data_IF_230459657982
#
_entry.id   IF_230459657982
#
_cell.length_a   1.000
_cell.length_b   1.000
_cell.length_c   1.000
_cell.angle_alpha   90.00
_cell.angle_beta   90.00
_cell.angle_gamma   90.00
#
_symmetry.space_group_name_H-M   'P 1'
#
loop_
_entity.id
_entity.type
_entity.pdbx_description
1 polymer ?
#
# COMPACT_ATOMS: atom_id res chain seq x y z
N UNK A 1 13.53 17.26 17.90
CA UNK A 1 14.18 19.01 17.32
C UNK A 1 13.29 19.59 16.71
N UNK A 2 12.96 20.74 16.13
CA UNK A 2 11.72 21.42 15.35
C UNK A 2 13.45 22.51 14.83
N UNK A 3 13.35 22.39 13.40
CA UNK A 3 14.32 22.82 12.46
C UNK A 3 13.78 23.42 11.90
N UNK A 4 13.83 24.97 11.67
CA UNK A 4 13.49 26.27 10.58
C UNK A 4 14.08 25.97 9.64
N UNK A 5 13.86 26.25 8.40
CA UNK A 5 14.87 26.79 6.60
C UNK A 5 13.76 27.65 6.43
N UNK A 6 14.89 28.64 6.14
CA UNK A 6 14.23 30.25 5.42
C UNK A 6 13.92 29.61 4.50
N UNK A 7 14.85 29.36 3.33
CA UNK A 7 14.71 29.12 2.16
C UNK A 7 15.19 27.24 1.74
N UNK A 8 14.48 27.02 0.45
CA UNK A 8 14.34 25.64 -0.27
C UNK A 8 15.55 25.53 -0.25
N UNK A 9 16.98 25.80 -0.56
CA UNK A 9 18.47 25.62 -0.74
C UNK A 9 18.59 25.35 0.79
N UNK A 10 18.61 25.91 1.80
CA UNK A 10 18.80 25.67 3.03
C UNK A 10 18.38 24.07 3.11
N UNK A 11 16.94 24.15 3.42
CA UNK A 11 16.29 22.67 3.26
C UNK A 11 17.07 21.57 3.33
N UNK A 12 17.61 21.81 1.39
CA UNK A 12 17.76 20.97 0.97
C UNK A 12 19.66 20.38 0.58
N UNK A 13 20.50 21.40 1.32
CA UNK A 13 21.25 21.46 1.97
C UNK A 13 21.55 20.54 3.27
N UNK A 14 20.60 20.90 3.89
CA UNK A 14 20.35 20.44 5.69
C UNK A 14 20.23 18.59 5.10
N UNK A 15 18.96 18.30 4.34
CA UNK A 15 18.28 17.32 4.49
C UNK A 15 19.99 16.31 3.81
N UNK A 16 20.97 16.71 2.94
CA UNK A 16 21.75 16.28 2.33
C UNK A 16 22.73 15.93 3.63
N UNK A 17 23.07 15.91 4.12
CA UNK A 17 24.04 15.71 5.34
C UNK A 17 23.31 15.00 6.39
N UNK A 18 21.65 14.83 6.44
CA UNK A 18 20.82 14.04 7.29
C UNK A 18 20.43 12.52 6.45
N UNK A 19 19.93 12.83 5.54
CA UNK A 19 19.24 11.56 5.06
C UNK A 19 20.66 10.20 4.80
N UNK A 20 20.14 9.04 5.31
CA UNK A 20 20.38 8.01 4.95
C UNK A 20 19.94 7.33 3.99
N UNK A 21 20.93 6.04 2.99
CA UNK A 21 19.99 5.36 2.60
C UNK A 21 18.52 4.48 2.74
N UNK A 22 18.31 4.73 4.20
CA UNK A 22 17.23 3.47 4.67
C UNK A 22 16.31 4.71 5.50
N UNK A 23 16.30 6.01 5.12
CA UNK A 23 15.28 7.06 5.79
C UNK A 23 14.06 7.39 5.08
N UNK A 24 13.08 7.17 5.86
CA UNK A 24 11.72 7.43 5.15
C UNK A 24 11.37 9.24 5.64
N UNK A 25 11.42 9.67 4.53
CA UNK A 25 11.45 11.68 4.40
C UNK A 25 9.75 11.35 4.34
N UNK A 26 9.13 11.85 5.08
CA UNK A 26 7.87 12.96 5.07
C UNK A 26 7.83 14.24 4.81
N UNK A 27 7.59 14.64 3.49
CA UNK A 27 7.22 16.34 3.45
C UNK A 27 5.69 16.57 3.70
N UNK A 28 5.74 17.65 4.15
CA UNK A 28 4.42 18.44 4.66
C UNK A 28 4.99 19.73 4.35
N UNK A 29 4.16 20.21 3.87
CA UNK A 29 4.30 21.69 3.75
C UNK A 29 2.86 22.13 2.59
N UNK A 30 2.74 23.68 2.68
CA UNK A 30 1.64 24.06 1.78
C UNK A 30 1.86 23.98 0.08
N UNK A 31 1.13 24.21 -0.39
CA UNK A 31 1.39 24.20 -2.29
C UNK A 31 2.08 25.25 -2.75
N UNK A 32 2.09 26.62 -1.75
CA UNK A 32 3.01 27.76 -2.15
C UNK A 32 4.80 27.28 -2.21
N UNK A 33 5.19 25.85 -1.43
CA UNK A 33 7.00 25.40 -1.35
C UNK A 33 6.62 24.76 -2.26
N UNK A 34 6.31 24.36 -3.12
CA UNK A 34 6.54 23.36 -4.39
C UNK A 34 7.54 22.07 -4.01
N UNK A 35 7.11 21.61 -3.13
CA UNK A 35 7.68 20.31 -2.63
C UNK A 35 8.26 19.10 -3.24
N UNK A 36 7.50 19.66 -4.57
CA UNK A 36 8.13 18.40 -5.68
C UNK A 36 9.42 19.03 -6.26
N UNK A 37 9.61 20.00 -6.30
CA UNK A 37 10.99 20.70 -6.49
C UNK A 37 12.05 20.26 -5.86
N UNK A 38 11.87 20.45 -4.21
CA UNK A 38 12.78 19.73 -2.96
C UNK A 38 13.18 18.36 -3.27
N UNK A 39 11.71 17.36 -3.19
CA UNK A 39 11.96 16.00 -3.85
C UNK A 39 12.47 15.67 -5.21
N UNK A 40 12.92 16.22 -5.92
CA UNK A 40 13.48 16.62 -7.43
C UNK A 40 14.86 16.88 -7.35
N UNK A 41 15.40 17.76 -6.42
CA UNK A 41 16.61 18.46 -5.84
C UNK A 41 17.34 17.53 -5.33
N UNK A 42 16.58 16.78 -4.29
CA UNK A 42 17.43 16.21 -3.42
C UNK A 42 17.43 14.61 -3.89
N UNK A 43 16.56 14.07 -4.70
CA UNK A 43 16.47 12.61 -4.82
C UNK A 43 16.46 12.68 -7.12
N UNK A 44 16.54 13.94 -7.38
CA UNK A 44 16.41 13.62 -8.76
C UNK A 44 17.96 13.32 -9.88
N UNK A 45 18.86 14.30 -8.82
CA UNK A 45 20.35 13.99 -9.53
C UNK A 45 20.64 12.63 -8.64
N UNK A 46 20.58 12.15 -7.35
CA UNK A 46 20.64 10.84 -6.72
C UNK A 46 19.82 9.79 -7.37
N UNK A 47 18.38 9.93 -7.40
CA UNK A 47 17.59 8.99 -8.28
C UNK A 47 17.76 9.12 -9.79
N UNK A 48 18.24 9.98 -10.85
CA UNK A 48 18.93 9.37 -11.94
C UNK A 48 20.34 8.97 -12.12
N UNK A 49 21.36 9.32 -11.19
CA UNK A 49 22.81 9.31 -11.04
C UNK A 49 23.21 7.59 -10.30
N UNK A 50 22.36 7.74 -9.25
CA UNK A 50 22.10 6.39 -8.90
C UNK A 50 21.24 5.09 -9.48
N UNK A 51 20.28 6.04 -10.00
CA UNK A 51 19.35 4.71 -11.09
C UNK A 51 20.09 4.46 -11.97
N UNK A 52 21.25 5.11 -12.87
CA UNK A 52 21.52 4.93 -13.94
C UNK A 52 23.14 4.03 -13.33
N UNK A 53 23.51 4.34 -11.59
CA UNK A 53 24.98 3.33 -11.53
C UNK A 53 24.70 1.99 -10.74
N UNK A 54 23.49 1.71 -10.29
CA UNK A 54 22.38 0.48 -9.85
C UNK A 54 21.84 0.30 -11.78
N UNK A 55 22.66 -0.21 -12.57
CA UNK A 55 22.17 -1.06 -13.37
C UNK A 55 21.51 -2.53 -12.71
N UNK A 56 20.47 -1.75 -12.24
CA UNK A 56 18.97 -2.85 -11.92
C UNK A 56 18.91 -3.26 -13.47
N UNK A 57 19.21 -4.39 -13.23
CA UNK A 57 19.22 -5.48 -14.30
C UNK A 57 17.99 -5.91 -13.73
N UNK A 58 16.42 -5.10 -13.99
CA UNK A 58 15.65 -5.94 -13.36
C UNK A 58 15.34 -6.80 -14.33
N UNK A 59 15.16 -8.18 -14.19
CA UNK A 59 14.78 -9.00 -15.25
C UNK A 59 13.19 -9.51 -14.57
N UNK A 60 12.56 -10.02 -15.94
CA UNK A 60 11.10 -10.63 -15.74
C UNK A 60 11.46 -11.86 -15.71
N UNK A 61 10.56 -12.60 -14.64
CA UNK A 61 10.18 -13.79 -14.48
C UNK A 61 8.44 -14.25 -14.58
N UNK A 62 8.47 -15.10 -15.01
CA UNK A 62 6.76 -15.72 -15.52
C UNK A 62 6.19 -16.66 -14.57
N UNK A 63 5.54 -17.13 -14.21
CA UNK A 63 5.35 -18.66 -13.76
C UNK A 63 3.81 -18.59 -14.85
N UNK A 64 3.30 -19.87 -14.29
CA UNK A 64 1.72 -20.09 -15.17
C UNK A 64 1.17 -18.67 -14.89
N UNK A 65 0.74 -18.00 -14.35
CA UNK A 65 -0.77 -17.50 -13.34
C UNK A 65 -0.52 -16.19 -13.56
N UNK A 66 1.56 -15.33 -12.62
CA UNK A 66 1.69 -14.11 -12.95
C UNK A 66 3.31 -14.18 -12.71
N UNK A 67 2.62 -12.45 -13.57
CA UNK A 67 4.15 -11.85 -13.88
C UNK A 67 4.89 -10.97 -12.61
N UNK A 68 6.28 -11.67 -12.80
CA UNK A 68 6.94 -10.61 -11.55
C UNK A 68 8.25 -9.79 -12.35
N UNK A 69 9.02 -9.04 -11.71
CA UNK A 69 10.09 -8.52 -12.00
C UNK A 69 10.49 -8.58 -10.34
N UNK A 70 12.16 -8.96 -11.41
CA UNK A 70 12.99 -9.55 -10.24
C UNK A 70 14.08 -8.27 -10.01
N UNK A 71 14.46 -7.88 -8.72
CA UNK A 71 15.54 -6.90 -8.51
C UNK A 71 16.30 -7.68 -7.78
N UNK A 72 17.74 -7.00 -7.23
CA UNK A 72 18.94 -7.70 -6.79
C UNK A 72 18.57 -8.18 -5.24
N UNK A 73 17.32 -8.03 -4.32
CA UNK A 73 17.26 -8.76 -3.36
C UNK A 73 15.96 -8.77 -2.87
N UNK A 74 14.58 -8.75 -4.24
CA UNK A 74 13.11 -9.20 -4.60
C UNK A 74 12.55 -9.18 -5.42
N UNK A 75 11.44 -9.54 -5.53
CA UNK A 75 10.54 -9.65 -6.56
C UNK A 75 9.16 -8.84 -6.07
N UNK A 76 8.59 -8.51 -7.28
CA UNK A 76 7.27 -7.99 -7.16
C UNK A 76 6.53 -8.40 -8.45
N UNK A 77 5.13 -8.63 -7.83
CA UNK A 77 4.03 -9.37 -8.89
C UNK A 77 3.61 -8.16 -9.46
N UNK A 78 4.12 -8.03 -10.89
CA UNK A 78 4.20 -6.98 -12.01
C UNK A 78 2.52 -7.46 -13.20
N UNK A 79 1.84 -8.56 -13.08
CA UNK A 79 0.80 -9.22 -14.12
C UNK A 79 0.04 -10.09 -13.71
N UNK A 80 -1.04 -10.28 -13.75
CA UNK A 80 -2.05 -11.67 -13.52
C UNK A 80 -1.91 -12.33 -14.88
N UNK A 81 -2.04 -13.23 -15.54
CA UNK A 81 -1.28 -13.64 -16.92
C UNK A 81 -2.89 -14.92 -17.17
N UNK A 82 -3.44 -15.04 -16.21
CA UNK A 82 -4.48 -16.30 -16.13
C UNK A 82 -5.75 -15.92 -15.79
N UNK A 83 -7.13 -16.23 -15.82
CA UNK A 83 -8.31 -15.91 -15.08
C UNK A 83 -8.46 -16.86 -14.21
N UNK A 84 -7.82 -17.71 -13.73
CA UNK A 84 -7.88 -18.35 -12.62
C UNK A 84 -8.42 -17.65 -10.99
N UNK A 85 -9.53 -18.20 -10.46
CA UNK A 85 -10.48 -17.83 -9.43
C UNK A 85 -9.11 -17.71 -8.19
N UNK A 86 -8.70 -18.52 -7.83
CA UNK A 86 -7.80 -18.08 -6.77
C UNK A 86 -6.38 -18.37 -7.25
N UNK A 87 -5.91 -17.36 -6.20
CA UNK A 87 -4.37 -16.55 -6.89
C UNK A 87 -3.82 -16.89 -5.54
N UNK A 88 -2.81 -17.59 -5.57
CA UNK A 88 -1.73 -17.72 -4.81
C UNK A 88 -0.68 -16.97 -5.12
N UNK A 89 -0.12 -15.87 -4.16
CA UNK A 89 1.11 -15.39 -4.60
C UNK A 89 2.03 -15.83 -3.97
N UNK A 90 3.09 -16.70 -4.90
CA UNK A 90 4.39 -17.27 -3.86
C UNK A 90 5.26 -16.62 -3.37
N UNK A 91 6.06 -16.81 -2.07
CA UNK A 91 6.72 -16.59 -1.19
C UNK A 91 8.04 -15.98 -1.26
N UNK A 92 8.60 -16.69 -2.73
CA UNK A 92 9.64 -16.63 -3.21
C UNK A 92 9.92 -16.88 -4.48
N UNK A 93 10.50 -16.15 -5.94
CA UNK A 93 10.81 -17.16 -7.26
C UNK A 93 12.44 -16.47 -7.30
N UNK A 94 13.34 -17.45 -7.83
CA UNK A 94 14.04 -17.49 -7.83
C UNK A 94 15.06 -17.42 -6.98
N UNK A 95 14.60 -17.91 -5.43
CA UNK A 95 15.47 -17.23 -4.17
C UNK A 95 15.23 -16.23 -3.50
N UNK A 96 14.25 -14.78 -4.37
CA UNK A 96 13.93 -14.06 -4.27
C UNK A 96 12.76 -13.38 -3.75
N UNK A 97 12.42 -13.13 -2.38
CA UNK A 97 11.38 -13.07 -1.24
C UNK A 97 10.04 -12.40 -2.53
N UNK A 98 9.11 -12.52 -1.97
CA UNK A 98 7.84 -11.79 -2.94
C UNK A 98 7.72 -10.47 -2.33
N UNK A 99 8.13 -9.06 -1.89
CA UNK A 99 7.97 -8.20 -1.15
C UNK A 99 6.12 -6.88 -1.63
N UNK A 100 5.95 -7.11 -2.94
CA UNK A 100 5.22 -6.65 -3.39
C UNK A 100 4.15 -6.51 -4.70
N UNK A 101 3.04 -6.02 -4.49
CA UNK A 101 1.79 -6.03 -5.76
C UNK A 101 1.56 -4.87 -6.24
N UNK A 102 2.47 -4.64 -7.72
CA UNK A 102 2.56 -3.70 -8.51
C UNK A 102 1.18 -2.72 -8.29
N UNK A 103 1.27 -1.78 -9.33
CA UNK A 103 -0.14 -0.84 -9.07
C UNK A 103 -1.01 -1.64 -10.68
N UNK A 104 -2.07 -1.54 -10.31
CA UNK A 104 -3.15 -2.52 -11.09
C UNK A 104 -3.46 -4.01 -11.44
N UNK A 105 -2.50 -4.64 -10.84
CA UNK A 105 -2.37 -6.00 -11.16
C UNK A 105 -3.12 -6.99 -11.59
N UNK A 106 -4.24 -6.69 -10.08
CA UNK A 106 -5.58 -7.38 -10.83
C UNK A 106 -6.84 -6.18 -10.92
N UNK A 107 -6.48 -5.55 -11.67
CA UNK A 107 -7.38 -4.06 -11.80
C UNK A 107 -8.54 -4.70 -12.45
N UNK A 108 -9.90 -4.27 -12.10
CA UNK A 108 -10.80 -4.95 -13.07
C UNK A 108 -11.31 -5.98 -13.19
N UNK A 109 -10.17 -6.68 -12.71
CA UNK A 109 -10.27 -8.75 -13.11
C UNK A 109 -11.73 -9.11 -12.37
N UNK A 110 -12.52 -9.96 -13.74
CA UNK A 110 -13.66 -10.23 -13.13
C UNK A 110 -13.65 -12.04 -13.07
N UNK A 111 -12.45 -12.41 -12.76
CA UNK A 111 -12.14 -14.03 -12.31
C UNK A 111 -11.82 -13.83 -10.92
N UNK A 112 -11.12 -13.11 -10.42
CA UNK A 112 -10.39 -13.52 -9.13
C UNK A 112 -11.41 -13.29 -7.56
N UNK A 113 -11.38 -14.27 -6.97
CA UNK A 113 -12.71 -14.77 -6.07
C UNK A 113 -12.08 -14.96 -4.94
N UNK A 114 -10.43 -15.12 -5.17
CA UNK A 114 -9.57 -15.56 -3.68
C UNK A 114 -8.16 -14.74 -3.70
N UNK A 115 -7.22 -14.58 -3.10
CA UNK A 115 -5.87 -13.83 -3.05
C UNK A 115 -5.49 -15.13 -1.71
N UNK A 116 -4.31 -15.43 -1.91
CA UNK A 116 -3.61 -16.12 -0.48
C UNK A 116 -2.31 -15.08 -0.64
N UNK A 117 -1.97 -14.13 0.07
CA UNK A 117 -0.66 -12.98 0.37
C UNK A 117 0.32 -14.56 1.03
N UNK A 118 1.69 -14.07 0.41
CA UNK A 118 3.13 -14.54 1.46
C UNK A 118 3.18 -13.85 3.22
N UNK A 119 3.90 -14.49 3.40
CA UNK A 119 4.54 -13.67 4.64
C UNK A 119 5.22 -12.69 4.10
N UNK A 120 6.06 -12.48 3.11
CA UNK A 120 6.94 -12.06 2.70
C UNK A 120 6.60 -10.54 2.16
N UNK A 121 5.14 -10.40 1.82
CA UNK A 121 4.28 -9.07 1.12
C UNK A 121 4.46 -8.06 2.30
N UNK A 122 5.00 -7.05 1.96
CA UNK A 122 5.02 -5.95 2.42
C UNK A 122 4.26 -4.73 2.26
N UNK A 123 4.07 -4.74 0.68
CA UNK A 123 3.04 -3.61 -0.06
C UNK A 123 2.12 -3.97 -1.32
N UNK A 124 1.48 -3.33 -0.80
CA UNK A 124 -0.02 -3.61 -2.13
C UNK A 124 -0.49 -1.87 -2.69
N UNK A 125 0.18 -2.07 -3.96
CA UNK A 125 0.71 -0.81 -4.50
C UNK A 125 -1.23 -0.03 -5.19
N UNK A 126 -0.92 0.98 -5.58
CA UNK A 126 -1.81 1.98 -5.83
C UNK A 126 -3.10 0.96 -7.10
N UNK A 127 -4.29 1.06 -6.83
CA UNK A 127 -4.89 0.24 -8.19
C UNK A 127 -5.47 -1.35 -8.10
N UNK A 128 -4.18 -1.87 -7.04
CA UNK A 128 -3.48 -3.24 -7.14
C UNK A 128 -5.05 -4.45 -7.60
N UNK A 129 -6.15 -3.97 -6.85
CA UNK A 129 -7.06 -4.52 -7.12
C UNK A 129 -8.27 -3.70 -6.83
N UNK A 130 -8.33 -3.35 -7.71
CA UNK A 130 -9.25 -2.20 -8.20
C UNK A 130 -10.23 -2.59 -8.68
N UNK A 131 -12.09 -2.50 -8.41
CA UNK A 131 -12.37 -3.07 -9.55
C UNK A 131 -12.46 -4.73 -9.26
N UNK A 132 -11.71 -5.70 -8.47
CA UNK A 132 -11.74 -7.13 -8.35
C UNK A 132 -12.98 -7.29 -8.27
N UNK A 133 -14.25 -7.00 -9.00
CA UNK A 133 -15.91 -7.55 -8.27
C UNK A 133 -16.11 -8.53 -7.95
N UNK A 134 -15.38 -10.01 -7.89
CA UNK A 134 -15.71 -10.97 -7.14
C UNK A 134 -15.38 -11.81 -5.65
N UNK A 135 -13.53 -10.55 -5.21
CA UNK A 135 -12.92 -10.62 -4.47
C UNK A 135 -14.24 -10.76 -3.33
N UNK A 136 -14.36 -11.85 -2.10
CA UNK A 136 -14.90 -11.42 -1.46
C UNK A 136 -14.66 -11.14 0.15
N UNK A 137 -13.26 -11.75 0.54
CA UNK A 137 -12.57 -11.63 1.78
C UNK A 137 -11.29 -11.47 1.11
N UNK A 138 -10.84 -10.52 1.99
CA UNK A 138 -9.21 -10.60 2.35
C UNK A 138 -8.59 -10.36 3.43
N UNK A 139 -7.57 -11.36 3.50
CA UNK A 139 -6.84 -11.46 5.21
C UNK A 139 -5.46 -10.78 4.83
N UNK A 140 -4.76 -10.08 5.16
CA UNK A 140 -3.13 -9.36 4.96
C UNK A 140 -2.28 -10.50 5.78
N UNK A 141 -0.96 -10.18 5.46
CA UNK A 141 -0.05 -10.86 6.22
C UNK A 141 0.13 -10.36 7.48
N UNK A 142 1.48 -10.48 8.13
CA UNK A 142 1.84 -9.92 9.47
C UNK A 142 2.76 -8.73 8.97
N UNK A 143 3.42 -9.15 7.76
CA UNK A 143 4.90 -8.66 6.88
C UNK A 143 4.65 -7.17 6.45
N UNK A 144 2.67 -7.50 5.84
CA UNK A 144 2.49 -6.07 5.19
C UNK A 144 2.74 -5.26 6.26
N UNK A 145 2.74 -3.78 5.71
CA UNK A 145 3.30 -2.14 6.32
C UNK A 145 2.07 -1.34 6.06
N UNK A 146 1.95 -1.64 3.98
CA UNK A 146 1.11 -0.21 3.61
C UNK A 146 -0.39 -0.96 3.11
N UNK A 147 -1.05 -0.63 2.87
CA UNK A 147 -2.34 -0.73 1.62
C UNK A 147 -2.03 0.48 1.26
N UNK A 148 -2.00 0.67 -0.33
CA UNK A 148 -1.69 2.36 -1.03
C UNK A 148 -3.27 2.35 -1.52
N UNK A 149 -3.34 3.85 -2.09
CA UNK A 149 -4.76 4.68 -2.59
C UNK A 149 -5.32 4.05 -3.31
N UNK A 150 -6.34 3.57 -3.28
CA UNK A 150 -7.47 2.78 -3.74
C UNK A 150 -7.06 1.19 -4.50
N UNK A 151 -6.12 1.03 -3.47
CA UNK A 151 -5.71 -0.51 -3.83
C UNK A 151 -7.17 -1.79 -3.77
N UNK A 152 -8.34 -1.44 -3.00
CA UNK A 152 -9.29 -2.20 -2.97
C UNK A 152 -10.80 -1.43 -3.39
N UNK A 153 -10.33 -0.33 -4.06
CA UNK A 153 -11.76 0.73 -4.41
C UNK A 153 -12.68 -0.04 -5.56
N UNK A 154 -13.85 -0.42 -4.89
CA UNK A 154 -14.63 -0.64 -6.08
C UNK A 154 -14.94 -2.37 -6.06
N UNK A 155 -14.01 -3.36 -4.90
CA UNK A 155 -14.16 -4.29 -5.08
C UNK A 155 -15.80 -4.61 -4.21
N UNK A 156 -16.95 -5.12 -5.50
CA UNK A 156 -18.32 -4.56 -5.20
C UNK A 156 -19.14 -5.90 -4.33
N UNK A 157 -18.06 -6.78 -3.98
CA UNK A 157 -18.43 -8.13 -3.16
C UNK A 157 -17.93 -8.15 -1.65
N UNK A 158 -16.70 -7.37 -1.85
CA UNK A 158 -15.70 -7.63 -0.69
C UNK A 158 -16.79 -7.42 0.45
N UNK A 159 -16.87 -8.27 1.29
CA UNK A 159 -17.67 -8.50 2.57
C UNK A 159 -16.71 -8.39 3.87
N UNK A 160 -14.99 -9.20 3.93
CA UNK A 160 -15.16 -9.10 5.31
C UNK A 160 -13.03 -8.82 4.70
N UNK A 161 -12.71 -8.15 5.48
CA UNK A 161 -11.14 -7.69 5.61
C UNK A 161 -10.80 -8.10 6.74
N UNK A 162 -9.67 -8.71 7.42
CA UNK A 162 -8.84 -8.69 8.18
C UNK A 162 -7.03 -8.25 8.58
N UNK A 163 -7.00 -7.35 8.50
CA UNK A 163 -6.09 -6.22 8.45
C UNK A 163 -4.98 -6.88 9.62
N UNK A 164 -3.70 -7.66 9.39
CA UNK A 164 -2.57 -8.24 10.18
C UNK A 164 -2.24 -7.08 11.52
N UNK A 165 -1.28 -7.23 12.39
CA UNK A 165 -0.66 -6.48 13.05
C UNK A 165 0.80 -6.36 12.43
N UNK A 166 1.12 -4.94 12.13
CA UNK A 166 2.15 -4.59 11.50
C UNK A 166 2.01 -3.92 10.49
N UNK A 167 0.77 -3.74 9.72
CA UNK A 167 0.62 -2.68 9.08
C UNK A 167 0.35 -1.24 9.62
N UNK A 168 1.21 0.14 9.15
CA UNK A 168 0.71 1.33 9.61
C UNK A 168 -0.33 2.58 8.77
N UNK A 169 -0.25 1.60 7.77
CA UNK A 169 -0.77 2.63 6.62
C UNK A 169 -2.12 2.03 5.76
N UNK A 170 -3.31 2.62 5.77
CA UNK A 170 -4.03 2.70 4.44
C UNK A 170 -4.25 3.82 3.99
N UNK A 171 -4.42 3.71 2.95
CA UNK A 171 -4.38 4.97 1.66
C UNK A 171 -5.73 5.54 1.06
N UNK A 172 -5.54 6.58 0.85
CA UNK A 172 -6.85 7.17 0.24
C UNK A 172 -7.84 6.45 -0.32
N UNK A 173 -9.05 6.60 -0.40
CA UNK A 173 -10.22 5.36 -0.59
C UNK A 173 -9.08 4.14 -1.13
N UNK A 174 -8.74 3.48 -0.15
CA UNK A 174 -8.40 2.50 -0.04
C UNK A 174 -9.68 0.70 -0.35
N UNK A 175 -10.59 1.24 0.14
CA UNK A 175 -11.55 0.36 0.29
C UNK A 175 -12.64 1.18 -0.06
N UNK A 176 -12.82 2.34 -0.28
CA UNK A 176 -13.83 3.34 -0.77
C UNK A 176 -14.95 2.97 -2.11
N UNK A 177 -16.08 2.79 -1.82
CA UNK A 177 -17.09 2.07 -3.04
C UNK A 177 -17.08 0.25 -2.70
N UNK A 178 -16.78 -0.13 -1.40
CA UNK A 178 -16.87 -1.33 -1.43
C UNK A 178 -18.20 -1.85 -0.52
N UNK A 179 -19.31 -1.63 -1.48
CA UNK A 179 -21.01 -1.45 -0.64
C UNK A 179 -21.27 -2.78 -0.42
N UNK A 180 -20.54 -3.85 -0.58
CA UNK A 180 -21.02 -4.89 0.15
C UNK A 180 -19.84 -5.44 1.57
N UNK A 181 -19.10 -4.22 2.11
CA UNK A 181 -18.15 -4.45 3.53
C UNK A 181 -19.12 -4.15 4.26
N UNK A 182 -18.94 -5.42 5.44
CA UNK A 182 -19.69 -5.17 6.53
C UNK A 182 -18.71 -5.18 7.59
N UNK A 183 -17.69 -6.00 7.47
CA UNK A 183 -17.03 -6.10 8.41
C UNK A 183 -15.53 -5.81 8.11
N UNK A 184 -14.35 -5.07 9.15
CA UNK A 184 -12.84 -4.63 8.80
C UNK A 184 -12.49 -4.66 10.20
N UNK A 185 -11.32 -5.33 10.44
CA UNK A 185 -10.53 -6.03 11.54
C UNK A 185 -9.23 -4.65 11.25
N UNK A 186 -8.53 -3.63 12.26
CA UNK A 186 -7.95 -2.96 11.93
C UNK A 186 -7.06 -3.33 13.25
N UNK A 187 -5.43 -3.57 12.84
CA UNK A 187 -5.01 -3.66 14.22
C UNK A 187 -4.43 -1.98 15.15
N UNK A 188 -3.90 -2.03 16.13
CA UNK A 188 -3.71 -0.61 16.63
C UNK A 188 -2.26 -0.59 15.74
N UNK A 189 -1.52 -1.20 15.18
CA UNK A 189 -0.16 -0.71 14.35
C UNK A 189 -0.83 0.33 13.54
N UNK A 190 -2.23 0.64 12.91
CA UNK A 190 -2.16 1.15 12.09
C UNK A 190 -2.22 2.71 12.68
N UNK A 191 -1.54 3.62 12.22
CA UNK A 191 -1.24 5.18 12.33
C UNK A 191 -1.90 5.96 11.92
N UNK A 192 -2.12 5.27 10.30
CA UNK A 192 -3.23 6.39 9.07
C UNK A 192 -3.78 5.65 8.46
N UNK A 193 -4.82 6.64 8.44
CA UNK A 193 -6.06 6.14 7.66
C UNK A 193 -6.24 7.48 6.49
N UNK A 194 -6.16 7.15 5.01
CA UNK A 194 -6.46 8.29 4.34
C UNK A 194 -7.77 8.71 4.00
N UNK A 195 -7.79 9.58 3.66
CA UNK A 195 -9.27 10.68 3.60
C UNK A 195 -10.04 9.57 2.58
N UNK A 196 -11.37 9.38 2.88
CA UNK A 196 -12.31 8.62 2.15
C UNK A 196 -12.32 7.32 1.96
N UNK A 197 -11.22 6.50 2.85
CA UNK A 197 -10.19 5.20 2.68
C UNK A 197 -11.72 4.60 3.33
N UNK A 198 -13.07 4.37 3.46
CA UNK A 198 -14.28 3.79 3.20
C UNK A 198 -15.84 4.64 3.02
N UNK A 199 -15.24 5.58 1.83
CA UNK A 199 -16.55 6.15 0.84
C UNK A 199 -17.49 5.34 0.91
N UNK A 200 -18.49 5.47 1.03
CA UNK A 200 -19.52 4.98 0.61
C UNK A 200 -19.71 3.11 0.76
N UNK A 201 -19.18 2.56 2.10
CA UNK A 201 -19.21 1.57 2.77
C UNK A 201 -20.81 1.12 3.44
N UNK A 202 -21.51 1.51 3.38
CA UNK A 202 -22.97 1.91 4.31
C UNK A 202 -22.86 0.70 5.14
N UNK A 203 -22.81 -0.63 5.18
CA UNK A 203 -22.77 -1.24 6.01
C UNK A 203 -21.80 -1.72 6.79
N UNK A 204 -20.80 -0.98 6.51
CA UNK A 204 -19.39 -1.27 7.51
C UNK A 204 -19.04 -1.16 8.84
N UNK A 205 -19.01 -1.97 9.62
CA UNK A 205 -18.28 -2.05 11.17
C UNK A 205 -16.98 -1.96 11.45
N UNK A 206 -16.33 -1.35 11.68
CA UNK A 206 -14.52 -1.06 12.22
C UNK A 206 -14.86 -2.18 13.00
N UNK A 207 -13.57 -3.24 13.50
CA UNK A 207 -13.29 -3.89 14.22
C UNK A 207 -11.91 -3.68 14.90
N UNK A 208 -11.63 -3.71 16.41
CA UNK A 208 -10.47 -3.40 16.39
C UNK A 208 -10.07 -2.76 18.63
N UNK A 209 -8.50 -2.45 18.31
CA UNK A 209 -8.46 -2.26 19.46
C UNK A 209 -8.91 -0.81 20.26
N UNK A 210 -9.68 -1.05 21.44
CA UNK A 210 -10.11 0.12 22.27
C UNK A 210 -9.58 0.94 22.57
N UNK A 211 -9.16 2.78 21.98
CA UNK A 211 -8.70 3.35 22.41
C UNK A 211 -7.29 3.56 21.04
N UNK A 212 -7.43 2.47 19.75
CA UNK A 212 -6.81 2.83 18.78
C UNK A 212 -7.14 3.91 17.95
N UNK A 213 -6.29 4.18 16.65
CA UNK A 213 -6.43 5.33 15.56
C UNK A 213 -7.79 4.99 14.86
N UNK A 214 -7.86 3.95 14.94
CA UNK A 214 -9.45 2.94 14.20
C UNK A 214 -10.68 3.34 15.01
N UNK A 215 -10.54 3.10 15.97
CA UNK A 215 -11.64 3.96 16.68
C UNK A 215 -12.05 5.30 16.80
N UNK A 216 -10.58 6.12 16.68
CA UNK A 216 -10.68 7.73 16.60
C UNK A 216 -11.27 7.92 14.91
N UNK A 217 -11.37 7.25 14.54
CA UNK A 217 -11.23 7.43 12.72
C UNK A 217 -12.36 7.08 12.48
N UNK A 218 -13.15 5.74 13.01
CA UNK A 218 -14.69 5.09 12.72
C UNK A 218 -15.55 6.64 13.63
N UNK A 219 -15.22 7.25 14.85
CA UNK A 219 -16.16 7.95 15.45
C UNK A 219 -15.80 9.62 14.91
N UNK A 220 -14.85 9.91 13.84
CA UNK A 220 -15.18 11.01 13.20
C UNK A 220 -15.69 10.58 11.95
N UNK A 221 -15.84 9.73 11.88
CA UNK A 221 -16.82 9.47 10.24
C UNK A 221 -17.74 9.13 10.54
N UNK A 222 -18.75 8.86 11.76
CA UNK A 222 -19.69 8.00 11.76
C UNK A 222 -19.65 6.87 11.06
N UNK A 223 -18.63 5.53 11.69
CA UNK A 223 -18.69 4.61 10.94
C UNK A 223 -19.03 3.49 12.67
N UNK A 224 -19.95 2.51 12.89
CA UNK A 224 -19.79 1.85 13.84
C UNK A 224 -18.61 1.00 14.10
N UNK A 225 -18.24 1.37 15.64
CA UNK A 225 -17.08 0.50 15.92
C UNK A 225 -17.28 -0.57 16.90
N UNK A 226 -16.86 -2.10 16.67
CA UNK A 226 -16.71 -2.76 17.65
C UNK A 226 -15.10 -3.47 18.28
N UNK A 227 -15.28 -3.06 19.93
CA UNK A 227 -13.96 -2.99 20.53
C UNK A 227 -13.61 -4.61 20.39
N UNK A 228 -12.95 -5.10 20.17
CA UNK A 228 -11.89 -6.63 20.20
C UNK A 228 -11.18 -6.71 21.29
#
# INVERSE_FOLDING_TARGET
DVHYFPTKAELIDALRVYIREQDLLLFKGSHSMELEDVVDKLFGTWYHEEFERYDFKTREFKTKDLAFRLYTDHAVVTKKLTTVSDVEIPACVEELPVMGIERSVFSGSKYTESVTFPDTLTNIRYCAFYKTSKLENVKTPPSLRIIDNSAFSTCANLRTVEIAEGCTHLGYRAFGNCKALEKITIPATVRQIGGECFLNCEKLTIHGKAGSYAQQYAKGHGIPFCAE
#
